data_IF_557609413187
#
_entry.id   IF_557609413187
#
_cell.length_a   1.000
_cell.length_b   1.000
_cell.length_c   1.000
_cell.angle_alpha   90.00
_cell.angle_beta   90.00
_cell.angle_gamma   90.00
#
_symmetry.space_group_name_H-M   'P 1'
#
loop_
_entity.id
_entity.type
_entity.pdbx_description
1 polymer ?
#
# COMPACT_ATOMS: atom_id res chain seq x y z
N UNK A 1 -3.10 -7.11 -7.11
CA UNK A 1 -4.31 -7.79 -6.17
C UNK A 1 -3.62 -7.88 -4.83
N UNK A 2 -2.19 -7.98 -4.62
CA UNK A 2 -1.82 -8.26 -3.01
C UNK A 2 -1.81 -6.82 -2.38
N UNK A 3 -1.22 -5.98 -2.93
CA UNK A 3 -1.62 -4.38 -2.21
C UNK A 3 -2.68 -3.56 -2.55
N UNK A 4 -3.98 -4.20 -3.12
CA UNK A 4 -4.72 -3.74 -2.72
C UNK A 4 -5.56 -4.37 -1.57
N UNK A 5 -5.21 -5.50 -1.08
CA UNK A 5 -6.36 -6.07 0.06
C UNK A 5 -7.25 -7.26 -0.48
N UNK A 6 -7.01 -7.50 -1.86
CA UNK A 6 -8.50 -8.07 -2.74
C UNK A 6 -7.97 -9.55 -2.45
N UNK A 7 -7.39 -10.04 -1.22
CA UNK A 7 -7.56 -11.76 -1.17
C UNK A 7 -8.34 -12.09 -0.05
N UNK A 8 -8.89 -11.05 0.85
CA UNK A 8 -10.12 -11.53 1.79
C UNK A 8 -11.21 -10.47 1.85
N UNK A 9 -12.27 -10.88 1.82
CA UNK A 9 -13.79 -9.93 2.23
C UNK A 9 -14.47 -10.16 3.74
N UNK A 10 -14.42 -9.21 4.18
CA UNK A 10 -15.30 -9.29 5.53
C UNK A 10 -16.82 -9.01 5.46
N UNK A 11 -17.34 -8.57 4.36
CA UNK A 11 -19.01 -8.74 4.08
C UNK A 11 -19.03 -10.24 2.79
N UNK A 12 -20.27 -10.57 3.46
CA UNK A 12 -21.15 -11.43 3.12
C UNK A 12 -22.27 -11.10 2.03
N UNK A 13 -22.47 -10.26 1.83
CA UNK A 13 -23.25 -9.71 1.17
C UNK A 13 -23.24 -8.85 -0.13
N UNK A 14 -23.36 -9.11 -1.67
CA UNK A 14 -22.79 -8.46 -2.43
C UNK A 14 -22.51 -6.92 -2.88
N UNK A 15 -23.24 -6.70 -2.03
CA UNK A 15 -23.40 -4.69 -2.30
C UNK A 15 -22.12 -4.35 -1.35
N UNK A 16 -22.10 -5.34 0.19
CA UNK A 16 -20.97 -4.94 0.99
C UNK A 16 -19.68 -5.21 -0.06
N UNK A 17 -19.11 -6.38 -0.16
CA UNK A 17 -18.18 -6.78 -0.82
C UNK A 17 -17.42 -5.89 -2.02
N UNK A 18 -18.48 -5.03 -3.05
CA UNK A 18 -18.02 -4.11 -3.88
C UNK A 18 -18.00 -3.02 -3.41
N UNK A 19 -18.78 -2.96 -1.87
CA UNK A 19 -18.25 -1.52 -1.03
C UNK A 19 -16.51 -1.47 -0.73
N UNK A 20 -16.15 -2.46 -0.20
CA UNK A 20 -14.91 -2.98 0.36
C UNK A 20 -14.31 -2.75 -0.93
N UNK A 21 -14.06 -3.56 -2.52
CA UNK A 21 -13.69 -3.41 -3.56
C UNK A 21 -13.22 -1.75 -3.65
N UNK A 22 -13.85 -1.40 -3.57
CA UNK A 22 -14.41 0.48 -3.75
C UNK A 22 -13.31 0.77 -3.43
N UNK A 23 -13.89 1.03 -1.73
CA UNK A 23 -12.64 1.57 -0.53
C UNK A 23 -11.36 1.60 -0.52
N UNK A 24 -11.31 0.08 -0.88
CA UNK A 24 -9.90 -0.72 -1.11
C UNK A 24 -8.68 0.18 -2.39
N UNK A 25 -9.64 0.15 -3.58
CA UNK A 25 -9.24 1.21 -4.34
C UNK A 25 -9.13 2.44 -4.03
N UNK A 26 -10.33 2.94 -3.44
CA UNK A 26 -9.82 4.79 -3.23
C UNK A 26 -8.94 4.81 -2.82
N UNK A 27 -8.48 3.66 -2.06
CA UNK A 27 -7.43 4.11 -0.36
C UNK A 27 -6.30 3.87 -1.24
N UNK A 28 -6.22 2.85 -2.27
CA UNK A 28 -5.05 2.53 -2.98
C UNK A 28 -4.27 3.94 -4.07
N UNK A 29 -5.50 4.52 -4.88
CA UNK A 29 -4.76 5.74 -5.39
C UNK A 29 -4.83 6.64 -4.18
N UNK A 30 -5.43 6.90 -3.80
CA UNK A 30 -5.05 8.32 -2.37
C UNK A 30 -3.31 7.82 -2.12
N UNK A 31 -3.27 6.85 -1.93
CA UNK A 31 -1.81 5.96 -1.37
C UNK A 31 -0.59 6.48 -2.38
N UNK A 32 -1.18 5.96 -3.65
CA UNK A 32 0.04 6.27 -4.84
C UNK A 32 -0.19 7.81 -5.17
N UNK A 33 -1.23 8.67 -5.20
CA UNK A 33 -1.54 10.43 -5.29
C UNK A 33 -0.19 10.89 -4.07
N UNK A 34 -0.50 10.30 -2.76
CA UNK A 34 0.35 10.81 -1.59
C UNK A 34 2.20 10.42 -1.89
N UNK A 35 2.26 9.30 -2.45
CA UNK A 35 3.25 8.77 -3.05
C UNK A 35 4.35 9.67 -3.66
N UNK A 36 3.66 10.31 -5.22
CA UNK A 36 4.03 10.44 -6.09
C UNK A 36 4.12 12.19 -5.77
N UNK A 37 3.79 12.81 -4.66
CA UNK A 37 4.39 14.30 -3.99
C UNK A 37 5.48 14.45 -3.62
N UNK A 38 6.12 12.90 -3.02
CA UNK A 38 7.03 12.48 -1.98
C UNK A 38 8.30 12.73 -3.05
N UNK A 39 8.84 13.74 -3.03
CA UNK A 39 10.28 14.19 -4.17
C UNK A 39 11.18 13.30 -3.87
N UNK A 40 11.70 12.27 -5.05
CA UNK A 40 12.87 11.39 -4.51
C UNK A 40 13.75 12.00 -5.02
N UNK A 41 14.77 12.55 -4.13
CA UNK A 41 16.29 13.04 -4.94
C UNK A 41 17.02 11.75 -5.43
N UNK A 42 17.49 11.50 -6.75
CA UNK A 42 18.02 10.57 -7.20
C UNK A 42 18.96 11.35 -8.22
N UNK A 43 19.22 12.15 -8.06
CA UNK A 43 20.46 13.00 -8.67
C UNK A 43 21.76 12.67 -7.70
N UNK A 44 22.19 12.78 -7.13
CA UNK A 44 22.93 12.32 -6.62
C UNK A 44 23.12 10.82 -5.56
N UNK A 45 22.34 9.95 -6.29
CA UNK A 45 22.06 8.82 -5.17
C UNK A 45 23.21 7.37 -6.32
N UNK A 46 23.85 6.47 -6.18
CA UNK A 46 24.02 5.47 -6.93
C UNK A 46 23.10 4.43 -7.15
N UNK A 47 21.58 4.87 -6.42
CA UNK A 47 20.70 3.84 -6.23
C UNK A 47 19.28 4.47 -6.64
N UNK A 48 18.09 4.03 -7.52
CA UNK A 48 16.69 4.52 -7.16
C UNK A 48 16.21 3.87 -5.99
N UNK A 49 15.23 5.06 -5.35
CA UNK A 49 14.73 4.43 -4.24
C UNK A 49 13.32 4.79 -4.56
N UNK A 50 12.43 3.76 -4.21
CA UNK A 50 11.14 4.30 -3.95
C UNK A 50 10.36 4.07 -2.52
N UNK A 51 9.26 5.03 -2.12
CA UNK A 51 8.40 4.75 -1.04
C UNK A 51 7.76 2.90 -0.81
N UNK A 52 8.13 2.75 0.45
CA UNK A 52 7.45 0.88 0.64
C UNK A 52 5.73 1.60 0.87
N UNK A 53 5.20 0.79 0.02
CA UNK A 53 3.72 0.96 0.33
C UNK A 53 3.32 0.55 1.55
N UNK A 54 3.47 -0.31 2.19
CA UNK A 54 2.93 -0.89 3.82
C UNK A 54 2.82 0.98 4.53
N UNK A 55 4.85 1.28 4.26
CA UNK A 55 4.63 2.12 5.06
C UNK A 55 4.00 3.60 4.78
N UNK A 56 3.77 3.84 3.41
CA UNK A 56 2.85 4.57 2.69
C UNK A 56 1.35 4.30 3.75
N UNK A 57 0.37 3.76 3.05
CA UNK A 57 -0.49 2.83 3.63
C UNK A 57 -0.69 3.34 5.41
N UNK A 58 0.35 2.91 6.29
CA UNK A 58 0.47 2.97 7.53
C UNK A 58 0.63 4.75 7.91
N UNK A 59 1.35 5.49 7.13
CA UNK A 59 1.77 6.58 7.80
C UNK A 59 -0.09 7.31 7.06
N UNK A 60 -0.49 7.22 6.09
CA UNK A 60 -1.64 8.33 5.63
C UNK A 60 -3.09 7.47 6.62
N UNK A 61 -2.89 6.36 7.48
CA UNK A 61 -3.87 5.83 8.15
C UNK A 61 -3.66 6.92 9.49
N UNK A 62 -2.42 6.97 9.97
CA UNK A 62 -2.00 8.33 10.62
C UNK A 62 -2.76 9.68 10.27
N UNK A 63 -2.35 10.18 9.31
CA UNK A 63 -3.09 11.16 8.68
C UNK A 63 -4.35 11.50 8.68
N UNK A 64 -5.53 10.30 8.33
CA UNK A 64 -6.68 10.37 8.46
C UNK A 64 -7.19 10.16 10.02
N UNK A 65 -6.45 9.91 10.98
CA UNK A 65 -6.65 9.75 12.85
C UNK A 65 -6.37 11.47 12.70
N UNK A 66 -5.75 12.02 12.36
CA UNK A 66 -5.47 13.58 12.74
C UNK A 66 -4.21 13.29 13.70
N UNK A 67 -3.69 12.55 13.75
CA UNK A 67 -1.95 12.00 13.96
C UNK A 67 -0.87 12.30 13.35
N UNK A 68 -0.79 12.94 12.13
CA UNK A 68 -0.19 13.18 11.91
C UNK A 68 -0.76 14.74 10.70
N UNK A 69 0.25 16.09 10.55
CA UNK A 69 -0.35 16.72 9.85
C UNK A 69 0.14 16.35 8.45
N UNK A 70 -0.42 17.27 7.34
CA UNK A 70 0.30 17.12 5.84
C UNK A 70 2.11 17.15 5.49
N UNK A 71 2.41 17.83 6.19
CA UNK A 71 3.92 18.22 5.91
C UNK A 71 4.94 16.91 6.56
N UNK A 72 4.34 16.86 8.13
CA UNK A 72 5.04 15.11 8.68
C UNK A 72 4.58 14.14 8.36
N UNK A 73 3.68 14.21 7.66
CA UNK A 73 3.50 12.63 6.21
C UNK A 73 4.53 12.99 4.91
N UNK A 74 4.48 14.11 4.92
CA UNK A 74 5.62 14.03 3.61
C UNK A 74 7.10 13.71 4.23
N UNK A 75 7.18 14.23 5.17
CA UNK A 75 8.73 13.76 6.03
C UNK A 75 8.70 12.57 6.66
N UNK A 76 7.52 12.18 7.22
CA UNK A 76 8.00 10.42 7.07
C UNK A 76 8.03 9.67 6.06
N UNK A 77 7.46 9.92 4.75
CA UNK A 77 7.82 9.24 3.59
C UNK A 77 8.68 9.17 2.98
N UNK A 78 9.41 10.59 3.00
CA UNK A 78 10.77 10.80 2.80
C UNK A 78 12.06 9.80 3.83
N UNK A 79 11.55 9.70 4.55
CA UNK A 79 12.42 9.14 5.92
C UNK A 79 12.43 7.80 5.11
N UNK A 80 11.24 7.16 4.86
CA UNK A 80 11.06 5.85 4.49
C UNK A 80 11.15 5.38 3.17
N UNK A 81 12.19 5.60 2.41
CA UNK A 81 12.98 5.07 0.89
C UNK A 81 13.45 3.34 1.40
N UNK A 82 12.59 2.45 0.44
CA UNK A 82 13.40 1.27 -0.23
C UNK A 82 14.18 1.07 -1.49
N UNK A 83 15.55 0.70 -1.59
CA UNK A 83 16.02 0.47 -2.74
C UNK A 83 15.39 -0.30 -3.89
N UNK A 84 15.46 -0.13 -4.91
CA UNK A 84 14.57 -0.53 -6.40
C UNK A 84 15.64 -1.60 -6.68
N UNK A 85 15.71 -2.60 -6.79
CA UNK A 85 16.84 -3.83 -7.14
C UNK A 85 16.27 -3.92 -8.37
N UNK A 86 16.22 -3.19 -9.59
CA UNK A 86 16.10 -4.14 -10.85
C UNK A 86 17.10 -5.42 -11.43
N UNK A 87 18.11 -5.66 -11.18
CA UNK A 87 18.75 -7.12 -11.38
C UNK A 87 18.61 -7.87 -10.23
N UNK A 88 17.88 -8.59 -9.97
CA UNK A 88 17.67 -9.32 -8.43
C UNK A 88 18.01 -10.65 -9.36
N UNK A 89 19.00 -11.50 -8.50
CA UNK A 89 19.56 -12.78 -9.15
C UNK A 89 19.01 -13.56 -9.01
N UNK A 90 17.60 -14.00 -7.90
CA UNK A 90 16.46 -14.48 -7.25
C UNK A 90 15.40 -13.90 -7.35
N UNK A 91 14.40 -14.56 -8.43
CA UNK A 91 13.16 -13.82 -8.77
C UNK A 91 12.35 -14.38 -7.78
N UNK A 92 11.85 -12.95 -7.47
CA UNK A 92 10.24 -13.47 -5.87
C UNK A 92 9.58 -14.79 -6.83
N UNK A 93 9.17 -16.00 -5.76
CA UNK A 93 8.53 -17.01 -6.21
C UNK A 93 6.89 -16.66 -5.38
N UNK A 94 6.29 -15.49 -6.57
CA UNK A 94 4.88 -14.92 -6.50
C UNK A 94 3.64 -15.95 -6.64
N UNK A 95 3.87 -16.76 -4.82
CA UNK A 95 2.43 -17.54 -4.90
C UNK A 95 1.22 -16.64 -5.23
N UNK A 96 0.40 -17.27 -6.19
CA UNK A 96 -0.99 -16.93 -6.43
C UNK A 96 -1.83 -17.32 -5.06
N UNK A 97 -2.29 -16.31 -4.67
CA UNK A 97 -3.74 -16.51 -4.05
C UNK A 97 -4.96 -16.70 -4.01
N UNK A 98 -5.81 -17.60 -4.48
CA UNK A 98 -6.68 -17.53 -4.67
C UNK A 98 -7.60 -16.42 -3.92
N UNK A 99 -9.39 -15.96 -4.01
CA UNK A 99 -9.95 -15.37 -2.98
C UNK A 99 -10.42 -16.27 -2.21
N UNK A 100 -10.32 -15.62 -0.73
CA UNK A 100 -10.80 -15.93 0.16
C UNK A 100 -12.53 -15.48 0.51
N UNK A 101 -13.60 -16.32 0.63
CA UNK A 101 -14.79 -15.55 0.59
C UNK A 101 -14.68 -15.71 2.31
N UNK A 102 -16.04 -14.94 2.79
CA UNK A 102 -16.38 -14.59 4.25
C UNK A 102 -16.24 -15.89 5.38
N UNK A 103 -14.97 -16.25 5.94
CA UNK A 103 -14.89 -17.42 6.31
C UNK A 103 -15.53 -17.06 7.29
N UNK A 104 -17.09 -17.66 8.27
CA UNK A 104 -18.17 -17.37 8.97
C UNK A 104 -17.54 -18.29 10.03
N UNK A 105 -16.65 -19.53 9.57
CA UNK A 105 -16.24 -20.35 10.86
C UNK A 105 -14.75 -21.15 10.38
N UNK A 106 -14.01 -20.74 11.77
CA UNK A 106 -13.11 -21.30 12.14
C UNK A 106 -13.34 -22.33 12.97
N UNK A 107 -13.28 -23.44 12.30
CA UNK A 107 -13.23 -25.02 13.05
C UNK A 107 -11.77 -25.08 13.62
#
# INVERSE_FOLDING_TARGET
KYSVGLVNFHAKKKEGILQEIFARFTNFNFYRWVISQVAIDSSRKKQRYKVCFSDAAYACRLFFNCSLSSLQLKNYLKKQLSIIRPNRKYQRKIKTQSVVDFIYRVT
#
